data_IF_400020626020
#
_entry.id   IF_400020626020
#
_cell.length_a   1.000
_cell.length_b   1.000
_cell.length_c   1.000
_cell.angle_alpha   90.00
_cell.angle_beta   90.00
_cell.angle_gamma   90.00
#
_symmetry.space_group_name_H-M   'P 1'
#
loop_
_entity.id
_entity.type
_entity.pdbx_description
1 polymer ?
#
# COMPACT_ATOMS: atom_id res chain seq x y z
N UNK A 1 45.88 33.05 -19.69
CA UNK A 1 44.93 31.51 -19.11
C UNK A 1 43.82 32.29 -18.36
N UNK A 2 42.57 31.01 -18.71
CA UNK A 2 41.72 30.57 -18.54
C UNK A 2 41.46 30.04 -17.33
N UNK A 3 41.12 30.21 -16.37
CA UNK A 3 40.80 29.07 -15.14
C UNK A 3 39.36 28.87 -15.38
N UNK A 4 38.77 27.72 -15.79
CA UNK A 4 37.56 27.40 -16.14
C UNK A 4 37.09 26.98 -14.72
N UNK A 5 36.48 27.16 -13.90
CA UNK A 5 35.45 27.09 -12.77
C UNK A 5 34.49 26.24 -12.89
N UNK A 6 34.93 24.52 -13.14
CA UNK A 6 33.86 23.90 -13.04
C UNK A 6 32.60 24.33 -11.86
N UNK A 7 31.52 24.65 -12.13
CA UNK A 7 30.45 24.95 -10.84
C UNK A 7 29.88 23.39 -11.08
N UNK A 8 30.44 22.93 -10.05
CA UNK A 8 29.49 21.87 -9.61
C UNK A 8 28.70 22.43 -8.43
N UNK A 9 27.36 22.01 -8.70
CA UNK A 9 26.21 22.05 -7.89
C UNK A 9 26.20 21.27 -6.77
N UNK A 10 26.37 22.06 -5.40
CA UNK A 10 26.40 20.91 -3.96
C UNK A 10 25.19 20.47 -4.00
N UNK A 11 24.17 20.63 -4.42
CA UNK A 11 22.84 20.08 -3.51
C UNK A 11 21.84 19.03 -4.83
N UNK A 12 22.69 18.47 -6.02
CA UNK A 12 21.99 17.47 -6.66
C UNK A 12 22.09 15.83 -5.90
N UNK A 13 22.02 15.92 -4.67
CA UNK A 13 22.10 14.26 -3.57
C UNK A 13 21.68 13.15 -5.39
N UNK A 14 22.60 12.92 -5.45
CA UNK A 14 22.71 11.69 -6.69
C UNK A 14 21.85 10.12 -5.84
N UNK A 15 20.59 10.46 -6.36
CA UNK A 15 19.76 9.35 -5.55
C UNK A 15 20.21 8.19 -5.84
N UNK A 16 20.99 7.52 -5.12
CA UNK A 16 21.37 5.81 -5.10
C UNK A 16 20.68 4.61 -4.90
N UNK A 17 20.87 3.94 -6.15
CA UNK A 17 20.25 2.81 -5.83
C UNK A 17 20.16 1.84 -4.88
N UNK A 18 21.33 2.01 -4.28
CA UNK A 18 21.77 1.52 -2.97
C UNK A 18 21.10 2.25 -1.94
N UNK A 19 20.74 2.99 -1.81
CA UNK A 19 19.98 3.96 -0.61
C UNK A 19 18.35 3.21 -1.14
N UNK A 20 17.60 3.70 -2.00
CA UNK A 20 16.60 3.47 -2.62
C UNK A 20 16.63 1.44 -2.25
N UNK A 21 16.77 0.82 -2.71
CA UNK A 21 17.03 -0.67 -2.53
C UNK A 21 16.78 -1.31 -1.06
N UNK A 22 17.92 -0.53 0.04
CA UNK A 22 17.73 -0.49 1.13
C UNK A 22 16.34 -0.14 2.12
N UNK A 23 15.90 0.59 1.43
CA UNK A 23 14.94 1.56 2.34
C UNK A 23 13.39 0.58 1.81
N UNK A 24 13.80 0.20 0.87
CA UNK A 24 12.36 -0.74 0.12
C UNK A 24 12.31 -2.05 0.64
N UNK A 25 13.90 -2.49 1.41
CA UNK A 25 14.20 -3.68 1.35
C UNK A 25 13.34 -3.49 3.28
N UNK A 26 13.70 -2.39 4.01
CA UNK A 26 13.89 -2.18 5.23
C UNK A 26 11.70 -2.24 5.03
N UNK A 27 11.09 -1.42 4.52
CA UNK A 27 9.80 -1.24 4.27
C UNK A 27 9.35 -2.10 4.20
N UNK A 28 9.74 -3.57 3.08
CA UNK A 28 8.79 -4.60 3.14
C UNK A 28 9.18 -5.44 4.74
N UNK A 29 10.09 -5.29 5.29
CA UNK A 29 10.08 -6.19 6.17
C UNK A 29 9.51 -5.74 7.43
N UNK A 30 9.05 -4.67 7.33
CA UNK A 30 8.33 -3.46 8.70
C UNK A 30 7.14 -4.11 8.33
N UNK A 31 6.75 -3.77 6.87
CA UNK A 31 5.13 -4.72 6.40
C UNK A 31 4.85 -6.15 6.63
N UNK A 32 6.08 -6.87 7.03
CA UNK A 32 5.71 -8.73 6.59
C UNK A 32 5.59 -8.52 8.19
N UNK A 33 6.84 -8.03 9.33
CA UNK A 33 6.15 -7.91 10.44
C UNK A 33 5.02 -7.62 11.16
N UNK A 34 4.38 -6.67 10.69
CA UNK A 34 3.12 -6.03 10.60
C UNK A 34 2.30 -7.20 10.27
N UNK A 35 2.00 -7.52 9.59
CA UNK A 35 1.29 -8.88 8.73
C UNK A 35 1.35 -10.03 9.49
N UNK A 36 2.34 -10.26 9.94
CA UNK A 36 2.63 -11.51 11.04
C UNK A 36 1.94 -11.49 12.62
N UNK A 37 2.44 -10.03 12.86
CA UNK A 37 1.07 -9.98 14.21
C UNK A 37 -0.14 -9.95 14.36
N UNK A 38 -0.71 -9.44 12.76
CA UNK A 38 -1.88 -9.27 13.54
C UNK A 38 -2.59 -10.14 12.83
N UNK A 39 -2.09 -11.22 12.01
CA UNK A 39 -1.99 -12.65 11.77
C UNK A 39 -2.38 -13.57 13.17
N UNK A 40 -1.54 -13.28 14.06
CA UNK A 40 -1.37 -13.76 15.46
C UNK A 40 -2.62 -13.17 16.47
N UNK A 41 -2.49 -12.25 16.41
CA UNK A 41 -3.69 -11.29 17.24
C UNK A 41 -4.93 -11.48 16.90
N UNK A 42 -5.09 -11.45 15.51
CA UNK A 42 -6.65 -12.41 15.26
C UNK A 42 -7.03 -13.48 15.86
N UNK A 43 -5.67 -14.18 16.32
CA UNK A 43 -6.95 -16.02 16.93
C UNK A 43 -7.50 -15.97 17.67
N UNK A 44 -9.18 -15.83 16.88
CA UNK A 44 -10.34 -16.46 17.19
C UNK A 44 -11.13 -16.67 15.76
N UNK A 45 -10.25 -17.59 15.61
CA UNK A 45 -11.46 -18.13 14.08
C UNK A 45 -12.11 -19.68 15.12
N UNK A 46 -13.46 -19.82 15.25
CA UNK A 46 -14.09 -20.82 15.19
C UNK A 46 -13.95 -21.39 13.99
N UNK A 47 -13.75 -22.76 14.60
CA UNK A 47 -13.92 -23.82 13.65
C UNK A 47 -15.11 -24.04 13.16
N UNK A 48 -15.48 -23.17 11.58
CA UNK A 48 -16.76 -23.88 11.06
C UNK A 48 -16.50 -22.82 9.90
N UNK A 49 -17.11 -23.15 8.93
CA UNK A 49 -17.46 -22.61 7.86
C UNK A 49 -16.73 -22.45 6.44
N UNK A 50 -16.71 -23.12 5.95
CA UNK A 50 -16.26 -23.19 4.08
C UNK A 50 -15.03 -22.17 3.81
N UNK A 51 -14.45 -23.37 2.39
CA UNK A 51 -13.35 -22.97 1.88
C UNK A 51 -13.79 -22.08 0.66
N UNK A 52 -14.35 -20.93 0.64
CA UNK A 52 -14.00 -19.86 -0.09
C UNK A 52 -12.87 -19.94 -0.71
N UNK A 53 -12.52 -20.42 -1.86
CA UNK A 53 -11.27 -20.18 -2.81
C UNK A 53 -11.66 -18.30 -2.81
N UNK A 54 -11.17 -17.78 -1.85
CA UNK A 54 -10.81 -16.21 -1.84
C UNK A 54 -9.41 -15.94 -2.19
N UNK A 55 -9.42 -15.34 -3.90
CA UNK A 55 -8.03 -14.82 -4.24
C UNK A 55 -6.90 -14.02 -3.31
N UNK A 56 -7.66 -14.18 -1.96
CA UNK A 56 -6.87 -13.22 -1.15
C UNK A 56 -5.41 -13.61 -0.59
N UNK A 57 -4.17 -12.32 -1.13
CA UNK A 57 -2.77 -12.25 -0.95
C UNK A 57 -2.69 -13.18 0.46
N UNK A 58 -2.30 -14.25 0.53
CA UNK A 58 -1.68 -14.73 1.44
C UNK A 58 -0.15 -13.98 2.05
N UNK A 59 -0.09 -14.39 3.40
CA UNK A 59 1.00 -13.73 3.93
C UNK A 59 2.54 -14.59 3.45
N UNK A 60 2.07 -15.42 3.22
CA UNK A 60 3.66 -16.46 2.24
C UNK A 60 3.64 -16.14 0.72
N UNK A 61 2.68 -15.37 0.33
CA UNK A 61 2.52 -14.48 -1.23
C UNK A 61 3.40 -13.42 -0.86
N UNK A 62 2.82 -12.96 0.13
CA UNK A 62 4.14 -11.35 0.59
C UNK A 62 5.11 -12.03 0.91
N UNK A 63 5.42 -12.79 1.25
CA UNK A 63 7.13 -13.17 2.05
C UNK A 63 7.65 -13.79 0.73
N UNK A 64 7.03 -14.31 -0.32
CA UNK A 64 7.84 -14.62 -1.52
C UNK A 64 8.06 -13.68 -2.08
N UNK A 65 7.26 -12.81 -2.74
CA UNK A 65 7.79 -11.59 -3.07
C UNK A 65 8.96 -10.66 -2.44
N UNK A 66 8.77 -10.34 -1.06
CA UNK A 66 10.23 -9.91 -0.22
C UNK A 66 11.20 -10.99 -0.52
N UNK A 67 11.06 -12.10 -0.69
CA UNK A 67 12.85 -13.24 -0.65
C UNK A 67 13.04 -12.57 -2.21
N UNK A 68 12.10 -12.68 -3.21
CA UNK A 68 12.14 -12.43 -4.72
C UNK A 68 12.98 -11.29 -4.54
N UNK A 69 12.72 -10.04 -3.89
CA UNK A 69 13.24 -8.68 -3.97
C UNK A 69 14.52 -8.98 -3.32
N UNK A 70 14.62 -9.24 -2.26
CA UNK A 70 15.84 -9.54 -1.55
C UNK A 70 17.12 -10.22 -2.48
N UNK A 71 16.31 -11.19 -3.15
CA UNK A 71 17.57 -11.74 -4.50
C UNK A 71 17.81 -11.22 -5.15
N UNK A 72 17.12 -10.56 -5.76
CA UNK A 72 17.21 -9.02 -7.19
C UNK A 72 17.94 -8.52 -6.68
N UNK A 73 18.37 -7.94 -5.37
CA UNK A 73 18.76 -6.71 -4.49
C UNK A 73 20.31 -7.05 -4.70
N UNK A 74 20.89 -8.03 -3.83
CA UNK A 74 21.96 -8.77 -3.58
C UNK A 74 22.69 -9.53 -4.55
N UNK A 75 21.85 -10.27 -5.39
CA UNK A 75 22.61 -11.18 -7.37
C UNK A 75 22.90 -9.13 -8.21
N UNK A 76 22.25 -8.13 -7.85
CA UNK A 76 22.69 -7.19 -8.54
C UNK A 76 23.36 -6.32 -7.99
N UNK A 77 23.43 -6.52 -7.00
CA UNK A 77 24.28 -5.12 -6.21
C UNK A 77 23.98 -4.24 -6.34
N UNK A 78 22.38 -4.36 -5.59
CA UNK A 78 21.49 -2.84 -5.87
C UNK A 78 21.17 -2.31 -4.35
N UNK A 79 21.72 -2.87 -3.80
CA UNK A 79 21.90 -3.32 -1.61
C UNK A 79 23.17 -2.16 -0.88
N UNK A 80 24.38 -2.61 -2.13
CA UNK A 80 25.68 -1.97 -1.81
C UNK A 80 25.77 -0.28 -2.45
N UNK A 81 26.99 0.16 -1.74
CA UNK A 81 28.00 1.42 -2.32
C UNK A 81 28.92 0.87 -2.75
N UNK A 82 29.52 1.76 -3.82
CA UNK A 82 30.49 1.54 -4.54
C UNK A 82 30.84 0.72 -5.44
N UNK A 83 32.17 0.13 -5.94
CA UNK A 83 32.67 -0.32 -7.20
C UNK A 83 32.02 -2.09 -7.39
N UNK A 84 31.44 -2.43 -8.35
CA UNK A 84 30.44 -3.42 -8.73
C UNK A 84 29.23 -3.27 -7.72
N UNK A 85 28.52 -2.15 -7.48
CA UNK A 85 27.22 -1.94 -7.44
C UNK A 85 26.42 -1.79 -8.23
N UNK A 86 25.24 -1.68 -8.46
CA UNK A 86 24.62 -1.59 -9.60
C UNK A 86 24.42 -0.27 -9.97
N UNK A 87 25.09 1.24 -9.20
CA UNK A 87 24.78 2.23 -9.03
C UNK A 87 26.50 2.62 -9.98
N UNK A 88 27.35 1.88 -9.96
CA UNK A 88 28.52 1.75 -10.40
C UNK A 88 28.19 1.36 -11.44
N UNK A 89 28.03 0.17 -11.44
CA UNK A 89 27.42 -0.41 -13.04
C UNK A 89 26.50 0.27 -14.13
N UNK A 90 25.45 1.22 -13.63
CA UNK A 90 24.59 1.81 -14.62
C UNK A 90 25.52 3.08 -14.74
N UNK A 91 26.71 3.50 -14.04
CA UNK A 91 27.12 4.75 -14.45
C UNK A 91 26.86 5.47 -15.73
N UNK A 92 27.22 4.84 -16.67
CA UNK A 92 27.37 4.99 -17.83
C UNK A 92 25.99 4.88 -18.92
N UNK A 93 25.06 4.34 -18.06
CA UNK A 93 23.41 3.90 -18.71
C UNK A 93 22.56 4.36 -18.35
N UNK A 94 22.50 5.70 -18.30
CA UNK A 94 21.50 7.18 -17.47
C UNK A 94 20.10 6.33 -17.71
N UNK A 95 19.88 6.46 -18.93
CA UNK A 95 17.81 5.52 -19.05
C UNK A 95 17.80 4.44 -18.04
N UNK A 96 18.32 3.38 -18.08
CA UNK A 96 18.38 2.22 -16.99
C UNK A 96 18.25 2.50 -15.95
N UNK A 97 19.31 3.30 -15.73
CA UNK A 97 19.50 3.94 -14.07
C UNK A 97 18.49 4.88 -13.52
N UNK A 98 18.06 5.59 -14.26
CA UNK A 98 16.28 6.37 -14.26
C UNK A 98 15.03 5.41 -13.71
N UNK A 99 15.16 4.09 -15.11
CA UNK A 99 14.07 3.43 -14.79
C UNK A 99 14.05 2.10 -13.64
N UNK A 100 15.01 1.99 -12.89
CA UNK A 100 15.66 1.38 -12.01
C UNK A 100 14.96 2.29 -10.59
N UNK A 101 15.71 3.38 -10.53
CA UNK A 101 15.18 4.29 -9.44
C UNK A 101 13.77 4.55 -9.43
N UNK A 102 13.26 4.53 -10.62
CA UNK A 102 11.66 5.17 -10.63
C UNK A 102 10.57 4.19 -10.33
N UNK A 103 11.54 3.08 -10.58
CA UNK A 103 10.67 1.51 -9.76
C UNK A 103 10.57 1.48 -8.61
N UNK A 104 12.17 1.41 -8.13
CA UNK A 104 11.88 1.77 -6.51
C UNK A 104 11.50 2.50 -5.87
N UNK A 105 11.42 3.72 -6.23
CA UNK A 105 10.62 4.84 -5.75
C UNK A 105 8.96 4.61 -5.83
N UNK A 106 8.78 3.62 -6.54
CA UNK A 106 7.42 3.49 -6.86
C UNK A 106 6.91 2.36 -5.83
N UNK A 107 7.56 1.30 -5.52
CA UNK A 107 7.56 -0.10 -4.56
C UNK A 107 7.85 0.93 -3.16
N UNK A 108 8.70 1.60 -2.72
CA UNK A 108 8.63 2.45 -1.78
C UNK A 108 7.27 3.07 -0.96
N UNK A 109 6.52 4.04 -2.79
CA UNK A 109 5.60 4.61 -2.53
C UNK A 109 4.22 3.31 -1.38
N UNK A 110 4.17 2.21 -2.83
CA UNK A 110 3.16 1.21 -2.68
C UNK A 110 3.56 0.58 -0.96
N UNK A 111 4.72 0.28 -0.63
CA UNK A 111 4.90 -0.53 0.98
C UNK A 111 4.35 0.65 1.48
N UNK A 112 4.79 1.76 1.47
CA UNK A 112 4.23 3.22 2.55
C UNK A 112 2.86 3.00 2.64
N UNK A 113 2.24 2.95 1.54
CA UNK A 113 0.63 2.47 1.65
C UNK A 113 0.09 1.62 2.23
N UNK A 114 0.20 0.70 1.31
CA UNK A 114 0.39 -0.56 2.33
C UNK A 114 -0.04 -0.20 3.89
N UNK A 115 1.48 -0.28 4.45
CA UNK A 115 1.69 0.11 5.97
C UNK A 115 0.28 1.20 6.39
N UNK A 116 0.35 2.26 5.89
CA UNK A 116 -0.58 3.44 6.50
C UNK A 116 -2.28 2.60 6.20
N UNK A 117 -2.36 2.10 5.39
CA UNK A 117 -3.85 1.32 5.33
C UNK A 117 -4.02 0.16 6.44
N UNK A 118 -3.04 -0.73 7.02
CA UNK A 118 -2.42 -1.58 7.93
C UNK A 118 -2.96 -0.77 9.27
N UNK A 119 -2.24 0.40 9.18
CA UNK A 119 -2.24 1.16 10.71
C UNK A 119 -3.36 1.75 11.02
N UNK A 120 -4.43 1.91 9.92
CA UNK A 120 -5.86 2.37 9.33
C UNK A 120 -5.65 4.01 9.43
N UNK A 121 -4.34 4.34 9.26
CA UNK A 121 -4.32 5.98 8.56
C UNK A 121 -5.03 6.08 7.35
N UNK A 122 -4.93 4.87 7.02
CA UNK A 122 -5.64 5.23 5.37
C UNK A 122 -6.70 4.17 4.79
N UNK A 123 -7.81 5.04 4.91
CA UNK A 123 -8.95 3.89 4.02
C UNK A 123 -8.82 3.40 3.01
N UNK A 124 -9.11 2.15 2.65
CA UNK A 124 -8.73 1.69 1.28
C UNK A 124 -10.16 1.99 0.35
N UNK A 125 -11.12 2.04 0.88
CA UNK A 125 -12.35 2.49 -0.09
C UNK A 125 -12.34 3.71 -0.46
N UNK A 126 -11.40 4.52 -0.34
CA UNK A 126 -11.61 6.65 -1.27
C UNK A 126 -11.05 6.37 -2.60
N UNK A 127 -10.86 5.25 -3.14
CA UNK A 127 -10.53 4.71 -5.02
C UNK A 127 -11.78 5.25 -5.67
N UNK A 128 -12.50 5.09 -5.10
CA UNK A 128 -13.65 6.18 -5.80
C UNK A 128 -14.95 6.77 -6.05
N UNK A 129 -14.85 7.58 -4.67
CA UNK A 129 -15.97 8.44 -4.39
C UNK A 129 -15.42 10.06 -4.36
N UNK A 130 -14.06 10.06 -5.30
CA UNK A 130 -13.69 11.12 -5.76
C UNK A 130 -14.11 11.73 -6.87
N UNK A 131 -15.17 10.88 -7.72
CA UNK A 131 -16.02 11.22 -8.86
C UNK A 131 -17.56 11.86 -8.51
N UNK A 132 -17.73 11.57 -7.23
CA UNK A 132 -18.95 12.16 -6.91
C UNK A 132 -18.64 13.30 -6.27
N UNK A 133 -17.94 14.26 -6.31
CA UNK A 133 -18.05 15.30 -5.85
C UNK A 133 -17.38 17.01 -6.90
N UNK A 134 -18.38 17.02 -7.54
CA UNK A 134 -18.91 17.91 -8.19
C UNK A 134 -19.77 18.26 -9.54
N UNK A 135 -21.23 18.23 -8.78
CA UNK A 135 -22.08 19.17 -10.33
C UNK A 135 -22.73 19.08 -9.16
N UNK A 136 -23.24 20.19 -8.73
CA UNK A 136 -24.17 20.46 -7.36
C UNK A 136 -24.94 21.59 -8.46
N UNK A 137 -25.41 22.08 -9.64
CA UNK A 137 -25.88 22.49 -10.27
C UNK A 137 -27.97 22.15 -10.20
N UNK A 138 -28.04 23.40 -9.39
CA UNK A 138 -29.61 23.53 -9.12
C UNK A 138 -30.58 23.47 -10.48
N UNK A 139 -31.67 22.58 -10.57
CA UNK A 139 -33.05 22.58 -11.08
C UNK A 139 -33.55 21.99 -9.80
N UNK A 140 -34.40 22.52 -9.23
CA UNK A 140 -36.03 22.96 -9.74
C UNK A 140 -36.51 21.36 -8.96
N UNK A 141 -36.53 20.98 -8.19
CA UNK A 141 -38.00 19.88 -8.27
C UNK A 141 -38.10 19.60 -6.51
N UNK A 142 -39.02 20.38 -6.05
CA UNK A 142 -39.65 20.19 -4.52
C UNK A 142 -39.86 18.75 -3.87
N UNK A 143 -39.02 17.96 -3.37
CA UNK A 143 -40.16 16.85 -2.47
C UNK A 143 -39.23 16.77 -0.97
N UNK A 144 -40.07 17.76 -0.09
CA UNK A 144 -39.92 17.87 1.31
C UNK A 144 -40.27 16.88 1.97
N UNK A 145 -38.86 15.84 2.13
CA UNK A 145 -39.38 15.03 2.67
C UNK A 145 -39.24 15.58 4.61
N UNK A 146 -40.41 15.32 5.21
CA UNK A 146 -40.87 15.94 6.49
C UNK A 146 -40.89 14.45 7.39
N UNK A 147 -40.55 14.48 8.37
CA UNK A 147 -40.33 13.57 9.62
C UNK A 147 -40.19 12.06 9.40
N UNK A 148 -39.20 11.55 9.89
CA UNK A 148 -39.11 10.09 10.59
C UNK A 148 -38.20 9.95 11.60
N UNK A 149 -38.61 10.24 12.46
CA UNK A 149 -37.64 10.56 14.06
C UNK A 149 -37.39 8.53 14.44
N UNK A 150 -35.64 8.78 14.29
CA UNK A 150 -34.78 7.58 13.70
C UNK A 150 -34.75 6.75 14.84
N UNK A 151 -35.44 6.80 15.75
CA UNK A 151 -35.28 6.20 17.19
C UNK A 151 -35.95 5.26 17.56
N UNK A 152 -37.13 4.10 16.28
CA UNK A 152 -38.02 3.20 16.32
C UNK A 152 -37.35 2.11 15.39
N UNK A 153 -36.45 1.89 14.25
CA UNK A 153 -36.43 0.48 13.56
C UNK A 153 -35.04 -0.28 13.89
N UNK A 154 -34.88 -0.27 14.70
CA UNK A 154 -33.60 -1.33 15.11
C UNK A 154 -34.05 -2.41 16.10
N UNK A 155 -34.89 -2.08 16.69
CA UNK A 155 -35.84 -3.01 17.50
C UNK A 155 -36.67 -4.34 16.63
N UNK A 156 -36.99 -3.44 15.42
CA UNK A 156 -38.09 -4.28 14.41
C UNK A 156 -37.40 -4.92 13.75
N UNK A 157 -35.80 -4.70 13.61
CA UNK A 157 -34.81 -5.69 12.87
C UNK A 157 -34.48 -6.85 13.56
N UNK A 158 -34.55 -6.46 15.24
CA UNK A 158 -34.29 -7.53 15.78
C UNK A 158 -35.44 -8.62 16.24
N UNK A 159 -36.36 -8.04 16.15
CA UNK A 159 -37.97 -9.22 16.17
C UNK A 159 -38.18 -9.57 14.77
N UNK A 160 -37.80 -9.17 14.02
CA UNK A 160 -37.69 -9.71 12.98
C UNK A 160 -36.60 -11.24 12.40
N UNK A 161 -35.25 -11.03 12.82
CA UNK A 161 -34.93 -11.80 13.05
C UNK A 161 -34.73 -13.31 13.73
N UNK A 162 -35.42 -12.64 15.24
CA UNK A 162 -35.95 -13.48 16.38
C UNK A 162 -36.85 -14.27 15.60
N UNK A 163 -38.14 -13.99 15.37
CA UNK A 163 -39.17 -14.38 15.08
C UNK A 163 -38.94 -15.74 13.39
N UNK A 164 -38.02 -15.54 12.57
CA UNK A 164 -37.56 -16.60 11.87
C UNK A 164 -37.13 -17.70 12.17
N UNK A 165 -36.37 -17.57 13.39
CA UNK A 165 -35.17 -18.40 14.05
C UNK A 165 -36.51 -19.93 14.99
N UNK A 166 -37.78 -18.84 15.42
CA UNK A 166 -38.20 -19.98 16.14
C UNK A 166 -39.21 -20.56 15.43
N UNK A 167 -38.93 -20.42 13.74
CA UNK A 167 -40.03 -21.43 13.03
C UNK A 167 -39.33 -22.62 12.04
N UNK A 168 -38.16 -22.79 12.51
CA UNK A 168 -37.11 -24.01 12.29
C UNK A 168 -37.07 -25.08 13.23
#
# INVERSE_FOLDING_TARGET
MTILRSTSDPNSEKQSIAKKASSCLQAFADLLEKLQTQAEAGGSSCKDAQQNKNDGISLNAVKNEFDRFRDWCSHKGADKEGPGSLDDGLQLAANTYRVVLNLLNNLDELLCEAKDILDGKKIFWNRELSHLSESDDDDGARTRFKGLDNEFHLSQINDCIVSNVEDL
#
